data_IF_388107723945
#
_entry.id   IF_388107723945
#
_cell.length_a   1.000
_cell.length_b   1.000
_cell.length_c   1.000
_cell.angle_alpha   90.00
_cell.angle_beta   90.00
_cell.angle_gamma   90.00
#
_symmetry.space_group_name_H-M   'P 1'
#
loop_
_entity.id
_entity.type
_entity.pdbx_description
1 polymer ?
#
# COMPACT_ATOMS: atom_id res chain seq x y z
N UNK A 1 8.14 -5.44 -17.33
CA UNK A 1 7.80 -5.65 -15.56
C UNK A 1 6.25 -5.38 -15.77
N UNK A 2 5.58 -5.98 -14.25
CA UNK A 2 4.20 -5.98 -14.30
C UNK A 2 4.28 -5.19 -13.24
N UNK A 3 2.95 -4.66 -12.82
CA UNK A 3 2.65 -3.69 -11.78
C UNK A 3 1.32 -4.26 -11.43
N UNK A 4 0.54 -5.09 -10.07
CA UNK A 4 -0.83 -5.06 -10.04
C UNK A 4 -1.60 -4.42 -8.76
N UNK A 5 -2.52 -4.20 -8.82
CA UNK A 5 -3.53 -2.92 -8.52
C UNK A 5 -3.96 -1.25 -8.77
N UNK A 6 -4.91 -1.37 -8.51
CA UNK A 6 -4.90 -0.06 -8.79
C UNK A 6 -5.20 0.97 -7.47
N UNK A 7 -4.41 1.47 -6.56
CA UNK A 7 -4.23 2.00 -5.78
C UNK A 7 -3.92 3.51 -5.98
N UNK A 8 -3.59 4.80 -5.23
CA UNK A 8 -2.73 5.96 -5.87
C UNK A 8 -1.51 6.30 -5.70
N UNK A 9 -1.36 4.77 -4.72
CA UNK A 9 0.18 4.69 -4.70
C UNK A 9 0.78 3.89 -6.19
N UNK A 10 0.33 3.06 -6.61
CA UNK A 10 1.06 2.22 -7.88
C UNK A 10 0.81 2.56 -9.17
N UNK A 11 -0.11 3.95 -9.84
CA UNK A 11 -0.13 4.74 -10.60
C UNK A 11 0.90 5.54 -10.44
N UNK A 12 1.28 6.26 -9.15
CA UNK A 12 2.91 6.64 -9.01
C UNK A 12 4.12 5.94 -9.35
N UNK A 13 3.76 4.57 -8.82
CA UNK A 13 4.98 3.35 -9.09
C UNK A 13 5.08 3.26 -10.74
N UNK A 14 3.67 3.04 -11.02
CA UNK A 14 4.22 3.06 -12.49
C UNK A 14 4.40 4.16 -13.24
N UNK A 15 4.68 5.31 -12.86
CA UNK A 15 4.86 6.57 -13.29
C UNK A 15 6.50 6.68 -13.67
N UNK A 16 6.81 6.35 -12.07
CA UNK A 16 8.02 6.40 -11.66
C UNK A 16 9.42 5.40 -12.87
N UNK A 17 8.09 4.10 -13.08
CA UNK A 17 9.10 3.22 -13.82
C UNK A 17 9.06 3.59 -15.27
N UNK A 18 7.52 4.16 -15.77
CA UNK A 18 7.98 4.50 -17.02
C UNK A 18 8.99 6.37 -17.39
N UNK A 19 9.23 6.99 -16.20
CA UNK A 19 10.45 7.59 -16.59
C UNK A 19 11.52 7.10 -16.85
N UNK A 20 11.97 5.46 -16.30
CA UNK A 20 13.15 4.71 -16.60
C UNK A 20 12.97 3.90 -17.45
N UNK A 21 12.12 4.42 -18.55
CA UNK A 21 12.29 3.55 -19.54
C UNK A 21 11.78 2.04 -19.46
N UNK A 22 11.45 1.65 -18.48
CA UNK A 22 10.07 -0.06 -18.20
C UNK A 22 9.42 -0.07 -19.16
N UNK A 23 9.10 -0.74 -19.45
CA UNK A 23 8.03 -1.74 -20.32
C UNK A 23 7.10 -2.50 -19.32
N UNK A 24 5.80 -1.81 -19.22
CA UNK A 24 4.44 -1.90 -18.25
C UNK A 24 3.46 -2.67 -18.50
N UNK A 25 3.32 -3.93 -17.83
CA UNK A 25 1.73 -4.40 -17.78
C UNK A 25 1.37 -4.20 -16.70
N UNK A 26 -0.17 -3.76 -16.43
CA UNK A 26 -0.72 -2.72 -15.29
C UNK A 26 -1.92 -3.16 -15.30
N UNK A 27 -2.19 -4.35 -14.30
CA UNK A 27 -3.49 -4.52 -14.02
C UNK A 27 -4.31 -4.51 -12.71
N UNK A 28 -5.68 -4.19 -13.41
CA UNK A 28 -6.66 -3.77 -12.50
C UNK A 28 -7.64 -3.79 -12.74
N UNK A 29 -9.02 -3.65 -11.76
CA UNK A 29 -10.74 -4.28 -12.00
C UNK A 29 -11.57 -2.87 -12.64
N UNK A 30 -10.52 -1.00 -12.56
CA UNK A 30 -11.60 -0.53 -13.03
C UNK A 30 -10.53 -0.52 -14.05
N UNK A 31 -11.18 -0.73 -15.72
CA UNK A 31 -10.71 -0.10 -16.86
C UNK A 31 -10.64 0.80 -16.89
N UNK A 32 -11.45 1.94 -17.15
CA UNK A 32 -11.11 3.45 -17.20
C UNK A 32 -9.76 3.76 -16.69
N UNK A 33 -10.02 3.99 -15.73
CA UNK A 33 -8.86 4.38 -14.37
C UNK A 33 -7.35 3.58 -15.05
N UNK A 34 -7.60 2.07 -15.32
CA UNK A 34 -5.86 1.71 -15.96
C UNK A 34 -5.57 1.68 -16.91
N UNK A 35 -6.96 2.79 -18.50
CA UNK A 35 -6.67 2.65 -19.07
C UNK A 35 -5.36 4.47 -19.27
N UNK A 36 -5.93 5.09 -18.02
CA UNK A 36 -5.76 6.79 -18.06
C UNK A 36 -4.22 6.22 -17.34
N UNK A 37 -3.67 5.53 -16.54
CA UNK A 37 -2.28 5.34 -16.07
C UNK A 37 -1.56 4.53 -16.90
N UNK A 38 -2.07 3.60 -17.95
CA UNK A 38 -0.87 3.36 -18.89
C UNK A 38 -0.56 4.52 -19.64
N UNK A 39 -1.87 5.12 -20.57
CA UNK A 39 -1.66 6.65 -20.90
C UNK A 39 -0.29 7.42 -20.63
N UNK A 40 -0.45 7.74 -19.15
CA UNK A 40 0.51 8.93 -18.73
C UNK A 40 1.63 7.84 -18.24
N UNK A 41 1.64 6.74 -17.79
CA UNK A 41 2.98 5.69 -18.19
C UNK A 41 3.91 5.80 -19.61
N UNK A 42 3.01 5.71 -20.55
CA UNK A 42 3.94 6.11 -21.98
C UNK A 42 4.29 7.63 -22.32
N UNK A 43 3.55 8.67 -21.94
CA UNK A 43 3.61 9.85 -21.68
C UNK A 43 4.88 10.74 -20.90
N UNK A 44 5.13 9.73 -19.82
CA UNK A 44 6.45 10.23 -18.80
C UNK A 44 7.39 9.38 -19.07
N UNK A 45 7.58 8.53 -20.26
CA UNK A 45 8.61 7.82 -21.01
C UNK A 45 8.73 6.34 -21.29
N UNK A 46 7.42 5.80 -20.81
CA UNK A 46 7.66 3.85 -20.77
C UNK A 46 7.33 3.70 -22.07
N UNK A 47 8.64 3.08 -22.82
CA UNK A 47 8.35 2.43 -24.12
C UNK A 47 7.10 1.57 -24.54
N UNK A 48 6.83 1.40 -23.34
CA UNK A 48 5.26 0.39 -23.68
C UNK A 48 4.79 -0.57 -22.14
N UNK A 49 3.32 0.44 -22.13
CA UNK A 49 2.42 0.35 -21.30
C UNK A 49 0.71 -0.35 -21.46
N UNK A 50 0.56 -1.58 -20.69
CA UNK A 50 -0.19 -1.98 -21.38
C UNK A 50 -1.38 -2.35 -20.57
N UNK A 51 -2.42 -2.14 -20.73
CA UNK A 51 -3.58 -2.08 -19.45
C UNK A 51 -4.18 -3.23 -19.73
N UNK A 52 -4.00 -4.23 -18.86
CA UNK A 52 -4.83 -5.48 -18.33
C UNK A 52 -6.36 -5.22 -17.19
N UNK A 53 -7.35 -5.58 -17.86
CA UNK A 53 -8.23 -5.72 -16.44
C UNK A 53 -8.27 -6.98 -15.58
N UNK A 54 -8.02 -6.61 -13.95
CA UNK A 54 -7.51 -7.67 -13.86
C UNK A 54 -8.21 -7.75 -12.04
N UNK A 55 -8.74 -8.75 -11.77
CA UNK A 55 -8.80 -9.05 -10.33
C UNK A 55 -8.36 -9.95 -9.84
N UNK A 56 -7.39 -9.54 -8.67
CA UNK A 56 -6.47 -10.56 -8.35
C UNK A 56 -6.62 -11.69 -7.48
N UNK A 57 -8.00 -11.53 -6.79
CA UNK A 57 -8.89 -12.63 -6.41
C UNK A 57 -8.82 -13.45 -7.13
N UNK A 58 -8.77 -13.42 -7.87
CA UNK A 58 -9.24 -14.34 -9.09
C UNK A 58 -7.85 -15.35 -9.93
N UNK A 59 -7.86 -16.25 -9.63
CA UNK A 59 -6.34 -17.12 -10.39
C UNK A 59 -6.38 -16.78 -11.66
N UNK A 60 -7.19 -17.07 -12.42
CA UNK A 60 -7.18 -17.04 -14.18
C UNK A 60 -6.64 -15.53 -14.30
N UNK A 61 -7.17 -14.31 -13.50
CA UNK A 61 -6.95 -13.04 -14.14
C UNK A 61 -5.40 -12.97 -13.62
N UNK A 62 -4.97 -13.33 -12.53
CA UNK A 62 -3.50 -13.39 -12.05
C UNK A 62 -2.99 -13.76 -13.50
N UNK A 63 -2.91 -15.59 -13.79
CA UNK A 63 -2.27 -15.95 -14.70
C UNK A 63 -2.05 -15.21 -16.09
N UNK A 64 -3.22 -14.52 -16.78
CA UNK A 64 -3.25 -13.91 -18.21
C UNK A 64 -2.89 -12.74 -17.88
N UNK A 65 -2.41 -11.98 -16.95
CA UNK A 65 -1.53 -10.83 -16.53
C UNK A 65 -0.23 -11.24 -16.84
N UNK A 66 0.21 -12.47 -15.61
CA UNK A 66 1.69 -12.29 -16.62
C UNK A 66 2.06 -13.04 -17.65
N UNK A 67 1.26 -13.57 -18.33
CA UNK A 67 1.26 -14.07 -20.09
C UNK A 67 1.37 -13.42 -20.51
N UNK A 68 -0.12 -12.22 -20.21
CA UNK A 68 0.64 -10.90 -21.21
C UNK A 68 2.00 -10.36 -21.50
N UNK A 69 2.30 -10.18 -20.18
CA UNK A 69 3.98 -9.54 -19.88
C UNK A 69 5.08 -10.30 -20.63
N UNK A 70 4.82 -11.52 -20.72
CA UNK A 70 5.43 -12.11 -21.11
C UNK A 70 5.14 -12.54 -22.95
N UNK A 71 4.23 -12.36 -23.17
CA UNK A 71 3.70 -12.60 -24.90
C UNK A 71 4.23 -11.51 -25.34
N UNK A 72 4.09 -10.49 -25.01
CA UNK A 72 4.28 -8.50 -25.39
C UNK A 72 5.87 -8.24 -25.24
N UNK A 73 6.52 -8.70 -23.76
CA UNK A 73 7.80 -8.59 -23.90
C UNK A 73 8.98 -9.32 -23.89
N UNK A 74 8.71 -10.60 -23.76
CA UNK A 74 9.51 -11.84 -23.53
C UNK A 74 10.06 -12.03 -22.02
N UNK A 75 9.54 -11.08 -21.09
CA UNK A 75 10.89 -11.00 -19.97
C UNK A 75 9.84 -10.40 -18.85
N UNK A 76 10.00 -10.78 -17.50
CA UNK A 76 9.79 -10.13 -16.16
C UNK A 76 10.81 -10.01 -15.36
N UNK A 77 10.93 -8.61 -14.97
CA UNK A 77 11.83 -8.44 -14.47
C UNK A 77 11.38 -7.83 -12.30
N UNK A 78 10.54 -7.51 -12.39
CA UNK A 78 9.95 -6.93 -11.31
C UNK A 78 8.33 -7.38 -11.57
N UNK A 79 7.86 -7.83 -10.17
CA UNK A 79 6.35 -7.77 -9.99
C UNK A 79 6.19 -7.48 -8.79
N UNK A 80 5.43 -6.00 -9.35
CA UNK A 80 4.66 -5.24 -7.79
C UNK A 80 3.63 -5.54 -7.71
N UNK A 81 2.90 -6.08 -6.32
CA UNK A 81 1.82 -6.18 -5.94
C UNK A 81 1.18 -4.76 -4.95
N UNK A 82 0.55 -4.37 -4.62
CA UNK A 82 -0.28 -3.55 -3.82
C UNK A 82 -1.92 -3.93 -3.77
N UNK A 83 -2.25 -4.86 -3.84
CA UNK A 83 -3.95 -5.24 -3.63
C UNK A 83 -4.01 -5.15 -2.01
N UNK A 84 -4.76 -4.25 -1.50
CA UNK A 84 -4.87 -4.32 -0.15
C UNK A 84 -6.23 -4.01 0.02
N UNK A 85 -7.10 -5.11 0.81
CA UNK A 85 -8.24 -4.35 1.36
C UNK A 85 -8.36 -4.49 2.75
N UNK A 86 -8.48 -3.61 4.01
CA UNK A 86 -8.64 -3.87 5.12
C UNK A 86 -10.25 -3.57 5.35
N UNK A 87 -11.13 -4.04 5.67
CA UNK A 87 -12.59 -4.15 6.49
C UNK A 87 -12.22 -3.06 7.28
N UNK A 88 -12.90 -2.11 7.85
CA UNK A 88 -12.60 -1.31 9.24
C UNK A 88 -13.82 -2.02 9.91
N UNK A 89 -13.78 -2.81 10.61
CA UNK A 89 -14.93 -2.87 11.53
C UNK A 89 -14.36 -3.24 12.90
N UNK A 90 -15.23 -3.04 14.13
CA UNK A 90 -14.78 -3.63 15.18
C UNK A 90 -15.03 -5.22 15.33
N UNK A 91 -14.14 -5.97 15.82
CA UNK A 91 -14.37 -8.13 15.93
C UNK A 91 -15.30 -7.95 16.84
N UNK A 92 -16.21 -6.83 17.69
CA UNK A 92 -17.44 -7.17 18.41
C UNK A 92 -18.56 -6.68 17.53
N UNK A 93 -18.76 -5.69 16.53
CA UNK A 93 -19.59 -5.34 15.29
C UNK A 93 -19.66 -6.30 14.38
N UNK A 94 -18.99 -7.42 14.35
CA UNK A 94 -18.62 -7.92 13.49
C UNK A 94 -19.37 -9.46 14.14
N UNK A 95 -20.71 -9.44 13.14
CA UNK A 95 -21.75 -10.25 12.89
C UNK A 95 -21.42 -11.68 12.07
N UNK A 96 -20.78 -11.53 11.12
CA UNK A 96 -20.29 -12.52 10.18
C UNK A 96 -18.59 -12.88 9.93
N UNK A 97 -18.18 -13.84 9.90
CA UNK A 97 -16.61 -14.13 10.22
C UNK A 97 -16.61 -13.73 8.45
N UNK A 98 -17.66 -14.12 7.71
CA UNK A 98 -17.31 -14.51 6.13
C UNK A 98 -17.41 -13.52 5.55
N UNK A 99 -17.37 -12.06 6.66
CA UNK A 99 -16.95 -10.70 5.97
C UNK A 99 -15.50 -10.80 5.86
N UNK A 100 -14.62 -11.58 6.21
CA UNK A 100 -12.87 -11.62 5.85
C UNK A 100 -12.88 -12.00 5.15
N UNK A 101 -12.99 -13.10 4.47
CA UNK A 101 -12.79 -13.76 3.31
C UNK A 101 -12.58 -12.86 1.94
N UNK A 102 -13.13 -12.25 1.51
CA UNK A 102 -12.95 -11.32 0.37
C UNK A 102 -11.14 -10.60 0.67
N UNK A 103 -10.82 -9.80 1.40
CA UNK A 103 -9.87 -9.48 2.40
C UNK A 103 -8.43 -10.71 1.66
N UNK A 104 -9.25 -11.81 2.93
CA UNK A 104 -8.15 -13.07 2.51
C UNK A 104 -8.01 -13.25 0.76
N UNK A 105 -9.00 -13.23 0.30
CA UNK A 105 -8.73 -13.48 -1.19
C UNK A 105 -7.94 -12.75 -1.93
N UNK A 106 -7.76 -10.95 -1.18
CA UNK A 106 -7.15 -9.97 -2.11
C UNK A 106 -5.66 -9.83 -1.22
N UNK A 107 -5.89 -9.91 -0.58
CA UNK A 107 -4.58 -9.64 -0.03
C UNK A 107 -3.17 -10.61 0.60
N UNK A 108 -4.06 -11.81 0.47
CA UNK A 108 -3.45 -13.03 0.78
C UNK A 108 -3.07 -13.67 -0.50
N UNK A 109 -4.24 -14.68 -0.80
CA UNK A 109 -4.78 -15.22 -2.23
C UNK A 109 -3.99 -14.46 -3.80
N UNK A 110 -4.51 -13.41 -3.73
CA UNK A 110 -3.88 -12.34 -4.77
C UNK A 110 -2.44 -12.02 -4.95
N UNK A 111 -1.98 -12.15 -3.58
CA UNK A 111 -0.52 -12.06 -3.83
C UNK A 111 -0.26 -13.05 -4.25
N UNK A 112 -0.15 -14.70 -3.59
CA UNK A 112 0.03 -16.20 -3.60
C UNK A 112 0.25 -16.50 -5.60
N UNK A 113 -1.31 -15.88 -5.33
CA UNK A 113 -1.48 -16.62 -7.14
C UNK A 113 -0.61 -15.44 -8.34
N UNK A 114 -0.25 -14.40 -8.52
CA UNK A 114 0.66 -13.29 -8.95
C UNK A 114 2.05 -13.96 -8.73
N UNK A 115 2.57 -14.20 -7.68
CA UNK A 115 3.72 -14.56 -7.20
C UNK A 115 4.04 -15.79 -7.79
N UNK A 116 2.83 -16.96 -7.83
CA UNK A 116 3.12 -18.39 -8.53
C UNK A 116 3.32 -18.41 -10.02
N UNK A 117 2.85 -17.51 -10.51
CA UNK A 117 2.86 -17.45 -11.75
C UNK A 117 3.89 -16.66 -12.35
N UNK A 118 4.32 -15.86 -11.51
CA UNK A 118 5.82 -14.56 -11.81
C UNK A 118 6.99 -15.50 -11.87
N UNK A 119 6.68 -16.36 -10.60
CA UNK A 119 8.13 -16.90 -9.78
C UNK A 119 9.06 -17.57 -11.33
N UNK A 120 8.79 -18.42 -12.43
CA UNK A 120 9.37 -18.89 -13.30
C UNK A 120 10.55 -18.23 -14.23
N UNK A 121 9.33 -17.01 -14.52
CA UNK A 121 10.10 -15.70 -14.88
C UNK A 121 10.98 -15.32 -14.30
N UNK A 122 10.47 -15.08 -13.47
CA UNK A 122 11.28 -13.84 -12.38
C UNK A 122 13.22 -14.68 -12.22
N UNK A 123 12.43 -15.67 -12.23
CA UNK A 123 14.23 -16.43 -11.70
C UNK A 123 15.08 -16.69 -12.81
N UNK A 124 14.26 -16.67 -14.05
CA UNK A 124 15.37 -16.32 -15.42
C UNK A 124 16.08 -15.20 -15.30
N UNK A 125 15.02 -14.45 -14.78
CA UNK A 125 15.61 -12.76 -15.18
C UNK A 125 16.51 -12.12 -14.15
N UNK A 126 16.36 -12.72 -12.20
CA UNK A 126 17.11 -12.66 -10.86
C UNK A 126 16.05 -11.96 -10.88
N UNK A 127 14.93 -11.49 -11.48
CA UNK A 127 14.11 -10.99 -11.04
C UNK A 127 13.52 -10.20 -9.85
N UNK A 128 12.95 -10.04 -9.21
CA UNK A 128 12.35 -9.19 -7.67
C UNK A 128 10.48 -9.50 -7.82
N UNK A 129 10.25 -9.35 -6.40
CA UNK A 129 9.00 -9.26 -6.30
C UNK A 129 8.63 -8.08 -5.23
N UNK A 130 8.25 -6.99 -5.37
CA UNK A 130 8.05 -5.43 -4.50
C UNK A 130 6.43 -5.99 -4.22
N UNK A 131 7.00 -6.19 -2.86
CA UNK A 131 5.39 -6.31 -1.72
C UNK A 131 5.15 -4.86 -1.03
N UNK A 132 3.84 -4.50 -1.03
CA UNK A 132 3.71 -2.98 -0.48
C UNK A 132 2.74 -3.51 0.94
N UNK A 133 3.26 -3.18 1.62
CA UNK A 133 2.37 -3.95 2.97
C UNK A 133 2.20 -2.55 3.88
N UNK A 134 1.13 -2.50 4.61
CA UNK A 134 0.59 -1.23 5.47
C UNK A 134 1.94 -1.33 6.91
N UNK A 135 1.97 -0.09 7.41
CA UNK A 135 2.55 -0.40 9.05
C UNK A 135 1.28 -0.78 10.08
N UNK A 136 0.48 -0.81 9.73
CA UNK A 136 -0.88 -1.89 10.53
C UNK A 136 -0.70 -3.13 10.40
N UNK A 137 -0.11 -3.78 9.89
CA UNK A 137 0.47 -5.06 9.98
C UNK A 137 1.30 -5.13 11.00
N UNK A 138 2.21 -4.25 11.55
CA UNK A 138 3.12 -4.60 12.59
C UNK A 138 2.40 -3.84 13.75
N UNK A 139 1.73 -2.47 13.49
CA UNK A 139 0.91 -2.02 14.97
C UNK A 139 -0.06 -2.90 14.89
N UNK A 140 -0.52 -3.65 15.96
CA UNK A 140 -1.56 -4.30 16.30
C UNK A 140 -2.51 -3.54 17.70
N UNK A 141 -2.99 -2.50 16.83
CA UNK A 141 -3.76 -1.67 17.54
C UNK A 141 -5.02 -2.41 17.75
N UNK A 142 -5.55 -2.52 19.85
CA UNK A 142 -6.51 -3.57 19.55
C UNK A 142 -7.81 -3.42 19.07
N UNK A 143 -7.90 -2.03 18.51
CA UNK A 143 -9.06 -1.17 17.61
C UNK A 143 -8.61 -0.92 16.31
N UNK A 144 -9.55 -2.11 15.28
CA UNK A 144 -8.86 -1.46 14.10
C UNK A 144 -9.55 -0.49 13.21
N UNK A 145 -10.60 -0.56 14.07
CA UNK A 145 -11.41 1.28 13.77
C UNK A 145 -10.50 2.51 13.71
N UNK A 146 -8.89 2.68 14.43
CA UNK A 146 -8.25 3.64 14.28
C UNK A 146 -7.89 4.19 13.69
N UNK A 147 -7.89 3.40 12.45
CA UNK A 147 -7.27 3.65 10.78
C UNK A 147 -6.77 5.57 10.96
N UNK A 148 -8.02 6.08 11.07
CA UNK A 148 -7.90 7.22 10.90
C UNK A 148 -7.35 8.37 12.18
N UNK A 149 -7.35 7.98 13.24
CA UNK A 149 -6.67 8.57 14.32
C UNK A 149 -5.20 8.33 14.74
N UNK A 150 -4.48 7.35 14.79
CA UNK A 150 -3.55 6.27 14.58
C UNK A 150 -2.81 7.46 13.83
N UNK A 151 -3.01 7.24 12.28
CA UNK A 151 -2.21 7.84 10.81
C UNK A 151 -2.45 9.06 10.76
N UNK A 152 -3.57 9.65 11.71
CA UNK A 152 -3.63 10.81 11.63
C UNK A 152 -2.34 11.71 12.75
N UNK A 153 -1.56 11.10 13.30
CA UNK A 153 -0.65 11.45 14.58
C UNK A 153 0.80 10.86 14.10
N UNK A 154 0.38 10.18 12.75
CA UNK A 154 1.47 9.60 12.23
C UNK A 154 2.43 10.47 11.03
N UNK A 155 3.88 11.23 11.08
CA UNK A 155 3.86 11.88 10.22
C UNK A 155 3.70 11.20 8.44
N UNK A 156 3.04 11.96 7.82
CA UNK A 156 2.25 11.67 6.34
C UNK A 156 3.39 11.97 5.32
N UNK A 157 3.92 10.96 4.50
CA UNK A 157 5.24 10.92 3.38
C UNK A 157 4.16 10.90 2.27
N UNK A 158 4.44 11.59 1.24
CA UNK A 158 3.68 11.82 -0.02
C UNK A 158 3.98 10.61 -1.07
N UNK A 159 3.43 10.48 -1.73
CA UNK A 159 2.56 9.10 -1.91
C UNK A 159 4.15 8.85 -3.42
N UNK A 160 4.03 10.16 -3.59
CA UNK A 160 5.22 10.18 -4.93
C UNK A 160 6.47 9.72 -4.31
N UNK A 161 6.80 10.18 -3.42
CA UNK A 161 7.97 9.94 -2.66
C UNK A 161 8.47 8.81 -2.21
N UNK A 162 7.27 8.21 -1.59
CA UNK A 162 7.18 6.28 -1.38
C UNK A 162 7.43 6.18 -2.85
N UNK A 163 6.86 6.10 -4.00
CA UNK A 163 7.03 5.55 -4.93
C UNK A 163 8.56 5.82 -5.42
N UNK A 164 9.11 6.72 -5.43
CA UNK A 164 10.47 7.24 -5.83
C UNK A 164 11.19 5.93 -5.16
N UNK A 165 10.93 6.08 -3.66
CA UNK A 165 11.77 4.73 -2.33
C UNK A 165 11.73 3.53 -3.05
N UNK A 166 10.19 3.39 -3.23
CA UNK A 166 9.95 1.87 -3.77
C UNK A 166 10.83 1.62 -4.99
N UNK A 167 10.71 2.64 -6.29
CA UNK A 167 11.42 2.04 -7.75
C UNK A 167 12.77 2.05 -7.50
N UNK A 168 13.06 2.94 -6.78
CA UNK A 168 14.90 2.84 -6.42
C UNK A 168 15.02 1.76 -5.56
N UNK A 169 14.65 1.42 -4.55
CA UNK A 169 14.65 0.52 -3.73
C UNK A 169 14.73 -1.16 -4.52
N UNK A 170 13.70 -1.13 -5.47
CA UNK A 170 13.56 -2.51 -6.43
C UNK A 170 14.90 -2.63 -6.82
N UNK A 171 15.18 -1.22 -7.66
CA UNK A 171 16.25 -1.15 -8.94
C UNK A 171 17.94 -2.12 -8.24
N UNK A 172 17.77 -0.92 -6.77
CA UNK A 172 18.95 -1.53 -6.41
C UNK A 172 19.32 -3.18 -5.63
N UNK A 173 18.06 -3.46 -6.08
CA UNK A 173 17.77 -4.89 -5.41
C UNK A 173 17.55 -5.34 -3.79
N UNK A 174 17.38 -3.98 -2.93
CA UNK A 174 16.72 -4.02 -1.55
C UNK A 174 15.84 -5.21 -1.17
N UNK A 175 16.64 -6.21 -0.24
CA UNK A 175 15.48 -7.20 0.48
C UNK A 175 14.36 -6.72 0.96
N UNK A 176 14.68 -5.57 1.88
CA UNK A 176 13.51 -4.81 2.44
C UNK A 176 13.61 -3.47 2.33
N UNK A 177 12.28 -2.69 2.20
CA UNK A 177 12.27 -1.17 2.16
C UNK A 177 11.21 -1.04 3.30
N UNK A 178 11.21 -0.03 4.39
CA UNK A 178 10.47 0.74 5.15
C UNK A 178 10.36 1.86 4.64
N UNK A 179 9.15 2.53 4.22
CA UNK A 179 8.91 3.71 4.09
C UNK A 179 7.30 4.41 5.15
N UNK A 180 7.75 5.55 5.63
CA UNK A 180 9.43 6.16 6.29
C UNK A 180 9.78 5.70 6.97
N UNK A 181 11.44 5.53 6.96
CA UNK A 181 12.64 4.87 7.48
C UNK A 181 12.39 4.50 9.14
N UNK A 182 12.19 6.00 9.37
CA UNK A 182 12.19 6.34 11.04
C UNK A 182 11.15 5.22 12.19
N UNK A 183 9.97 4.65 10.68
CA UNK A 183 9.35 2.86 11.24
C UNK A 183 10.02 2.21 11.53
N UNK A 184 11.39 1.59 11.08
CA UNK A 184 12.17 1.03 11.19
C UNK A 184 12.09 0.74 13.02
N UNK A 185 13.10 2.03 13.58
CA UNK A 185 13.20 1.82 14.93
C UNK A 185 11.57 1.67 15.86
N UNK A 186 10.48 2.10 15.60
CA UNK A 186 9.55 1.60 16.32
C UNK A 186 9.30 0.34 16.46
N UNK A 187 9.72 -0.61 15.39
CA UNK A 187 9.93 -1.81 15.74
C UNK A 187 10.61 -2.48 16.64
N UNK A 188 11.72 -1.93 16.77
CA UNK A 188 13.05 -2.24 17.84
C UNK A 188 11.80 -2.07 19.17
N UNK A 189 11.36 -0.57 19.66
CA UNK A 189 10.71 -0.22 20.70
C UNK A 189 9.83 -1.55 20.93
N UNK A 190 9.45 -1.70 20.08
CA UNK A 190 8.20 -2.71 20.04
C UNK A 190 8.52 -3.90 20.55
N UNK A 191 9.60 -4.66 20.06
CA UNK A 191 10.27 -6.06 20.18
C UNK A 191 10.97 -6.03 21.53
N UNK A 192 11.45 -4.93 22.43
CA UNK A 192 12.19 -4.61 23.68
C UNK A 192 11.62 -4.40 24.82
N UNK A 193 10.33 -3.96 24.25
CA UNK A 193 8.97 -3.27 25.18
C UNK A 193 7.53 -3.26 24.82
N UNK A 194 7.27 -4.44 24.85
CA UNK A 194 5.90 -4.64 24.33
C UNK A 194 5.19 -3.99 25.12
N UNK A 195 5.29 -4.25 26.53
CA UNK A 195 3.86 -3.82 27.57
C UNK A 195 4.22 -2.02 27.32
N UNK A 196 5.51 -1.35 28.03
CA UNK A 196 5.47 -0.28 27.47
C UNK A 196 4.81 0.23 26.31
N UNK A 197 4.97 -0.15 25.53
CA UNK A 197 4.88 0.22 24.17
C UNK A 197 2.74 -0.16 24.10
N UNK A 198 2.16 -0.99 24.79
CA UNK A 198 0.59 -0.84 24.51
C UNK A 198 -0.05 0.00 25.73
N UNK A 199 0.75 -0.07 26.44
CA UNK A 199 0.40 1.29 27.49
C UNK A 199 0.56 2.49 27.53
N UNK A 200 1.49 2.67 26.50
CA UNK A 200 1.67 3.99 25.93
C UNK A 200 0.61 3.95 24.82
N UNK A 201 0.39 3.30 23.95
CA UNK A 201 -0.80 3.32 22.59
C UNK A 201 -2.51 3.15 23.53
N UNK A 202 -2.40 2.42 24.79
CA UNK A 202 -3.72 2.48 25.40
C UNK A 202 -4.03 4.40 25.80
N UNK A 203 -2.99 4.85 26.78
CA UNK A 203 -2.72 6.28 27.15
C UNK A 203 -2.85 7.17 26.35
N UNK A 204 -2.47 6.84 25.05
CA UNK A 204 -2.65 7.82 24.04
C UNK A 204 -3.40 8.01 23.05
N UNK A 205 -3.90 6.94 22.98
CA UNK A 205 -5.24 6.44 21.54
C UNK A 205 -6.29 6.03 22.17
N UNK A 206 -6.50 5.78 23.36
CA UNK A 206 -7.37 5.33 24.06
C UNK A 206 -8.23 6.12 25.36
N UNK A 207 -9.64 6.67 24.87
CA UNK A 207 -10.36 7.21 26.14
C UNK A 207 -10.75 6.03 27.20
N UNK A 208 -11.42 6.27 27.99
CA UNK A 208 -11.89 5.62 29.37
C UNK A 208 -13.25 4.92 28.68
N UNK A 209 -13.64 4.09 28.82
CA UNK A 209 -15.34 3.84 28.65
C UNK A 209 -15.92 5.04 29.13
N UNK A 210 -17.00 5.67 28.15
CA UNK A 210 -18.19 6.58 28.40
C UNK A 210 -17.39 7.66 27.82
N UNK A 211 -16.25 7.98 27.10
CA UNK A 211 -15.72 9.15 27.06
C UNK A 211 -15.57 9.52 25.49
N UNK A 212 -15.95 10.45 24.95
CA UNK A 212 -15.97 10.27 23.26
C UNK A 212 -14.72 10.64 22.66
N UNK A 213 -14.69 9.85 22.11
CA UNK A 213 -12.99 9.85 20.97
C UNK A 213 -12.43 11.21 20.45
N UNK A 214 -12.97 12.22 20.33
CA UNK A 214 -12.89 13.46 20.21
C UNK A 214 -11.96 13.90 21.54
N UNK A 215 -11.79 13.14 22.58
CA UNK A 215 -10.92 13.91 23.40
C UNK A 215 -9.34 13.04 23.95
N UNK A 216 -9.60 12.03 23.38
CA UNK A 216 -8.01 11.14 23.05
C UNK A 216 -7.14 12.14 23.01
N UNK A 217 -5.87 12.26 24.08
CA UNK A 217 -4.79 12.76 23.72
C UNK A 217 -4.00 12.90 22.65
N UNK A 218 -3.88 11.91 21.67
CA UNK A 218 -3.46 11.74 20.45
C UNK A 218 -5.04 12.76 19.63
N UNK A 219 -5.94 12.61 19.62
CA UNK A 219 -7.06 13.87 18.90
C UNK A 219 -6.45 15.10 19.58
N UNK A 220 -6.03 15.87 20.56
CA UNK A 220 -5.58 17.40 21.21
C UNK A 220 -4.13 17.70 20.56
N UNK A 221 -2.96 16.27 20.59
CA UNK A 221 -2.23 16.29 19.96
C UNK A 221 -2.21 17.29 18.29
N UNK A 222 -2.70 16.17 18.24
CA UNK A 222 -3.15 16.59 16.73
C UNK A 222 -3.73 18.07 16.20
N UNK A 223 -4.63 18.45 16.92
CA UNK A 223 -5.55 19.87 17.40
C UNK A 223 -4.79 20.72 17.97
N UNK A 224 -3.46 20.10 17.93
CA UNK A 224 -2.56 21.68 18.15
C UNK A 224 -2.14 22.72 17.08
N UNK A 225 -2.06 24.06 17.22
CA UNK A 225 -2.14 24.84 16.31
C UNK A 225 -0.64 24.69 15.68
N UNK A 226 -0.36 24.81 14.50
CA UNK A 226 0.83 24.02 13.45
C UNK A 226 1.28 22.93 13.65
N UNK A 227 1.22 22.01 14.27
CA UNK A 227 1.31 20.75 14.27
C UNK A 227 0.70 19.68 13.08
N UNK A 228 -0.32 20.14 12.96
CA UNK A 228 -0.98 20.09 11.61
C UNK A 228 0.14 20.66 9.95
N UNK A 229 0.91 21.60 10.36
CA UNK A 229 1.74 21.96 9.46
C UNK A 229 3.04 21.02 8.90
N UNK A 230 3.19 20.78 10.15
CA UNK A 230 4.63 19.61 10.60
C UNK A 230 4.29 17.88 9.82
N UNK A 231 3.24 17.43 10.61
CA UNK A 231 2.56 16.33 10.47
C UNK A 231 2.21 15.92 8.97
N UNK A 232 1.42 17.31 8.41
CA UNK A 232 0.78 16.69 7.00
C UNK A 232 1.52 17.35 5.91
N UNK A 233 1.25 16.97 4.68
CA UNK A 233 2.04 17.92 3.58
C UNK A 233 0.46 18.75 2.93
N UNK A 234 1.24 19.71 2.48
CA UNK A 234 0.53 21.22 1.69
C UNK A 234 -1.11 20.07 0.94
N UNK A 235 -0.81 19.19 0.60
CA UNK A 235 -1.67 18.50 -0.48
C UNK A 235 -2.71 17.88 0.93
N UNK A 236 -2.69 17.44 1.36
CA UNK A 236 -3.96 17.29 2.83
C UNK A 236 -4.43 18.55 3.10
N UNK A 237 -4.02 19.36 3.39
CA UNK A 237 -3.91 20.71 3.83
C UNK A 237 -5.34 21.46 2.90
N UNK A 238 -5.26 21.07 2.44
CA UNK A 238 -6.32 22.00 0.93
C UNK A 238 -7.49 21.63 1.52
N UNK A 239 -8.74 22.46 1.21
CA UNK A 239 -9.91 22.18 2.16
C UNK A 239 -10.94 21.71 0.71
N UNK A 240 -9.69 21.40 -0.36
CA UNK A 240 -10.55 21.12 -1.92
C UNK A 240 -10.80 19.52 -1.52
N UNK A 241 -10.54 19.04 -0.48
CA UNK A 241 -10.22 17.48 -0.21
C UNK A 241 -11.42 16.89 0.28
N UNK A 242 -12.41 18.25 0.96
CA UNK A 242 -13.83 17.19 1.28
C UNK A 242 -14.96 17.35 -0.07
N UNK A 243 -15.40 16.11 -0.04
CA UNK A 243 -16.52 15.78 -1.08
C UNK A 243 -15.80 15.23 -2.49
N UNK A 244 -15.40 14.11 -2.69
CA UNK A 244 -16.12 13.40 -3.36
C UNK A 244 -16.20 11.52 -3.27
#
# INVERSE_FOLDING_TARGET
>A
MVILGLWLILKHIAYEYGKRGAFLVIGARRENALREVAERAYLVGSPGAIPVPTDISKVEDCKTLIQEAINQFGRLDHLVVAAGVTPVSMFEDTFEVTNFAPAMDINFWGLAYATYFAAPYLRMTRGRIVVIASSASWLNAPRLSFYNVVMSAIPVELVGRCAKAIVAGACRGDKYLTVPPWFRTTFFIKMMLPEATDWFNRWFCITEPGIPVTEAISKKVVDLPGLKDILWPDSIRSPKIKTN
#
